data_IF_164592007684
#
_entry.id   IF_164592007684
#
_cell.length_a   1.000
_cell.length_b   1.000
_cell.length_c   1.000
_cell.angle_alpha   90.00
_cell.angle_beta   90.00
_cell.angle_gamma   90.00
#
_symmetry.space_group_name_H-M   'P 1'
#
loop_
_entity.id
_entity.type
_entity.pdbx_description
1 polymer ?
#
# COMPACT_ATOMS: atom_id res chain seq x y z
N UNK A 1 36.30 -7.86 -16.57
CA UNK A 1 37.56 -8.98 -15.75
C UNK A 1 36.98 -10.80 -15.88
N UNK A 2 37.80 -11.16 -16.38
CA UNK A 2 37.46 -12.99 -15.88
C UNK A 2 37.25 -13.57 -14.67
N UNK A 3 36.27 -14.39 -14.58
CA UNK A 3 35.62 -14.47 -13.57
C UNK A 3 36.89 -15.32 -12.69
N UNK A 4 38.00 -16.08 -13.46
CA UNK A 4 38.76 -16.47 -11.89
C UNK A 4 39.23 -15.31 -11.66
N UNK A 5 39.61 -14.11 -11.72
CA UNK A 5 39.99 -13.01 -10.94
C UNK A 5 39.65 -12.47 -10.16
N UNK A 6 38.18 -12.30 -10.38
CA UNK A 6 37.25 -11.97 -8.92
C UNK A 6 36.86 -13.35 -8.16
N UNK A 7 36.98 -14.52 -8.43
CA UNK A 7 37.50 -15.46 -7.51
C UNK A 7 38.25 -15.71 -6.78
N UNK A 8 39.37 -15.33 -7.33
CA UNK A 8 40.90 -15.03 -6.15
C UNK A 8 40.76 -13.85 -5.57
N UNK A 9 40.66 -13.27 -5.71
CA UNK A 9 40.48 -11.78 -5.00
C UNK A 9 39.34 -11.87 -3.87
N UNK A 10 38.23 -12.65 -4.17
CA UNK A 10 37.26 -13.06 -2.96
C UNK A 10 37.64 -14.00 -2.22
N UNK A 11 38.65 -15.07 -2.17
CA UNK A 11 39.27 -16.22 -1.64
C UNK A 11 40.30 -15.29 -0.27
N UNK A 12 41.10 -14.17 -1.22
CA UNK A 12 41.78 -13.37 -0.81
C UNK A 12 41.65 -12.37 0.32
N UNK A 13 39.95 -12.09 0.48
CA UNK A 13 39.26 -11.00 1.25
C UNK A 13 38.66 -11.82 2.22
N UNK A 14 38.13 -13.54 2.16
CA UNK A 14 38.07 -14.22 3.09
C UNK A 14 36.81 -14.39 3.07
N UNK A 15 35.87 -13.86 1.70
CA UNK A 15 34.49 -13.93 1.55
C UNK A 15 34.15 -15.74 1.06
N UNK A 16 33.82 -16.31 2.48
CA UNK A 16 33.35 -17.51 2.06
C UNK A 16 31.92 -18.29 1.60
N UNK A 17 31.26 -17.04 2.02
CA UNK A 17 30.00 -16.93 1.78
C UNK A 17 29.44 -16.99 0.85
N UNK A 18 28.61 -17.62 0.08
CA UNK A 18 27.60 -17.20 -0.76
C UNK A 18 26.83 -16.26 -0.78
N UNK A 19 27.01 -14.82 -1.40
CA UNK A 19 25.96 -14.16 -1.12
C UNK A 19 24.64 -14.62 -1.15
N UNK A 20 23.66 -14.60 -0.25
CA UNK A 20 22.48 -15.21 -0.35
C UNK A 20 21.43 -14.65 -1.70
N UNK A 21 21.05 -15.73 -2.43
CA UNK A 21 20.34 -14.97 -3.75
C UNK A 21 19.05 -13.75 -2.94
N UNK A 22 18.79 -14.63 -1.61
CA UNK A 22 17.46 -13.31 -1.20
C UNK A 22 18.16 -13.08 0.19
N UNK A 23 17.86 -11.76 1.00
CA UNK A 23 18.02 -11.09 1.87
C UNK A 23 16.78 -11.13 2.60
N UNK A 24 16.79 -12.36 3.59
CA UNK A 24 15.70 -11.97 4.64
C UNK A 24 15.93 -10.83 5.30
N UNK A 25 14.66 -10.17 5.10
CA UNK A 25 14.64 -9.09 6.61
C UNK A 25 13.55 -9.80 7.70
N UNK A 26 13.88 -9.69 8.73
CA UNK A 26 12.72 -10.18 10.12
C UNK A 26 13.06 -8.62 10.85
N UNK A 27 11.94 -8.79 11.92
CA UNK A 27 12.19 -7.47 13.09
C UNK A 27 11.61 -8.58 14.23
N UNK A 28 12.39 -8.02 15.10
CA UNK A 28 11.85 -8.56 17.06
C UNK A 28 10.43 -8.11 17.45
N UNK A 29 10.17 -7.13 16.61
CA UNK A 29 8.94 -6.11 17.32
C UNK A 29 7.82 -6.73 15.88
N UNK A 30 6.84 -7.66 16.41
CA UNK A 30 5.64 -7.67 15.75
C UNK A 30 4.91 -6.14 15.76
N UNK A 31 4.82 -6.43 13.85
CA UNK A 31 4.08 -5.18 12.98
C UNK A 31 5.25 -3.78 12.60
N UNK A 32 6.62 -3.30 13.14
CA UNK A 32 7.39 -2.72 12.57
C UNK A 32 7.67 -2.55 11.36
N UNK A 33 7.89 -3.76 10.81
CA UNK A 33 8.25 -3.57 9.33
C UNK A 33 7.12 -3.19 8.21
N UNK A 34 5.91 -3.58 8.64
CA UNK A 34 4.68 -2.74 8.23
C UNK A 34 4.61 -0.98 8.41
N UNK A 35 5.10 -0.83 9.48
CA UNK A 35 4.87 0.56 9.98
C UNK A 35 6.16 1.51 9.62
N UNK A 36 7.35 0.96 8.79
CA UNK A 36 8.58 1.52 8.29
C UNK A 36 7.52 2.12 6.56
N UNK A 37 8.89 3.31 6.16
CA UNK A 37 8.45 3.65 5.01
C UNK A 37 8.23 2.57 4.08
N UNK A 38 7.32 2.75 2.59
CA UNK A 38 7.73 1.50 1.81
C UNK A 38 9.27 1.44 0.93
N UNK A 39 9.33 0.49 0.18
CA UNK A 39 11.20 0.54 -0.26
C UNK A 39 12.12 1.14 0.36
N UNK A 40 12.03 0.83 1.30
CA UNK A 40 13.57 0.98 2.41
C UNK A 40 14.48 0.43 2.17
N UNK A 41 15.65 1.03 1.52
CA UNK A 41 17.20 0.75 1.73
C UNK A 41 17.42 -0.34 2.87
N UNK A 42 18.75 -0.96 2.76
CA UNK A 42 18.81 -2.02 3.89
C UNK A 42 19.69 -0.77 4.84
N UNK A 43 20.02 -0.10 4.00
CA UNK A 43 20.72 1.35 4.86
C UNK A 43 19.84 1.93 5.95
N UNK A 44 18.59 2.04 5.74
CA UNK A 44 17.37 2.69 6.01
C UNK A 44 17.12 1.94 7.54
N UNK A 45 17.11 0.40 6.92
CA UNK A 45 16.44 -0.52 7.90
C UNK A 45 17.58 -0.63 8.71
N UNK A 46 19.09 -0.27 8.52
CA UNK A 46 19.66 -0.57 9.63
C UNK A 46 19.70 0.68 10.37
N UNK A 47 19.67 1.56 9.80
CA UNK A 47 19.66 2.63 10.47
C UNK A 47 18.30 3.02 11.73
N UNK A 48 17.19 2.24 11.01
CA UNK A 48 15.99 2.07 11.93
C UNK A 48 16.44 1.01 13.23
N UNK A 49 16.66 -0.14 12.85
CA UNK A 49 17.25 -1.12 13.58
C UNK A 49 18.36 -0.39 15.05
N UNK A 50 19.27 0.41 14.81
CA UNK A 50 20.06 1.13 15.45
C UNK A 50 19.01 1.91 16.80
N UNK A 51 18.43 2.86 16.21
CA UNK A 51 17.42 3.64 16.89
C UNK A 51 16.45 2.99 17.80
N UNK A 52 15.74 1.36 17.37
CA UNK A 52 14.89 0.91 18.12
C UNK A 52 15.50 0.38 19.44
N UNK A 53 17.33 -0.58 18.84
CA UNK A 53 18.07 -1.11 19.72
C UNK A 53 18.36 -0.10 21.32
N UNK A 54 18.66 1.11 20.91
CA UNK A 54 19.11 2.29 21.69
C UNK A 54 18.17 2.75 22.50
N UNK A 55 16.57 2.69 22.44
CA UNK A 55 15.31 3.08 22.95
C UNK A 55 14.98 1.52 24.00
N UNK A 56 15.14 0.15 23.67
CA UNK A 56 14.95 -0.74 23.91
C UNK A 56 15.44 -0.86 24.96
N UNK A 57 16.92 -0.36 25.32
CA UNK A 57 17.89 -0.76 25.97
C UNK A 57 17.19 0.61 27.56
N UNK A 58 16.78 1.43 26.82
CA UNK A 58 16.90 2.77 27.91
C UNK A 58 15.88 3.71 28.24
N UNK A 59 14.45 3.11 27.34
CA UNK A 59 13.61 4.02 27.23
C UNK A 59 12.28 3.23 27.55
N UNK A 60 11.82 2.15 28.16
CA UNK A 60 10.26 1.27 28.10
C UNK A 60 9.77 2.22 27.15
N UNK A 61 10.08 1.57 26.10
CA UNK A 61 9.40 2.38 24.62
C UNK A 61 7.78 1.37 25.00
N UNK A 62 6.72 1.67 24.62
CA UNK A 62 5.41 1.39 24.68
C UNK A 62 5.72 1.10 22.84
N UNK A 63 5.66 0.07 22.62
CA UNK A 63 5.72 -0.55 20.89
C UNK A 63 4.33 -0.09 20.32
N UNK A 64 2.92 -0.13 21.12
CA UNK A 64 1.10 -0.64 20.70
C UNK A 64 1.51 1.32 20.25
N UNK A 65 1.87 2.27 21.33
CA UNK A 65 1.76 3.54 21.20
C UNK A 65 2.45 4.30 20.07
N UNK A 66 3.87 3.44 19.92
CA UNK A 66 4.47 4.00 18.94
C UNK A 66 4.26 3.51 17.46
N UNK A 67 3.67 2.43 17.05
CA UNK A 67 3.17 1.87 16.04
C UNK A 67 1.84 2.84 15.49
N UNK A 68 0.95 3.42 16.66
CA UNK A 68 -0.10 4.15 16.60
C UNK A 68 0.50 5.43 16.06
N UNK A 69 1.64 6.12 16.61
CA UNK A 69 1.83 7.17 16.43
C UNK A 69 2.97 7.10 14.54
N UNK A 70 3.36 6.36 14.54
CA UNK A 70 3.55 5.84 13.16
C UNK A 70 2.92 6.17 12.31
N UNK A 71 1.74 5.30 12.39
CA UNK A 71 -0.14 5.12 11.50
C UNK A 71 -0.56 6.56 11.34
N UNK A 72 -0.21 7.46 12.32
CA UNK A 72 -0.50 8.84 12.65
C UNK A 72 0.11 9.83 12.13
N UNK A 73 1.31 9.84 12.13
CA UNK A 73 2.17 11.13 11.47
C UNK A 73 2.66 10.48 10.14
N UNK A 74 2.48 8.88 9.28
CA UNK A 74 2.70 8.73 8.12
C UNK A 74 3.83 9.50 7.65
N UNK A 75 4.85 9.06 8.44
CA UNK A 75 6.24 9.43 7.82
C UNK A 75 6.37 8.82 6.47
N UNK A 76 6.90 10.17 5.56
CA UNK A 76 7.77 9.02 4.34
C UNK A 76 8.62 9.15 3.76
N UNK A 77 9.81 9.33 5.19
CA UNK A 77 11.22 9.00 5.19
C UNK A 77 11.67 8.63 6.62
N UNK A 78 12.78 7.30 6.26
CA UNK A 78 13.33 6.71 7.22
C UNK A 78 13.62 7.95 8.78
N UNK A 79 14.21 9.24 8.28
CA UNK A 79 14.63 10.05 9.12
C UNK A 79 13.26 10.49 9.90
N UNK A 80 12.30 10.60 9.27
CA UNK A 80 11.32 11.11 10.03
C UNK A 80 10.68 9.77 10.99
N UNK A 81 10.51 8.73 10.35
CA UNK A 81 9.76 7.07 10.90
C UNK A 81 10.49 7.08 12.39
N UNK A 82 12.46 7.32 12.86
CA UNK A 82 12.87 7.51 13.53
C UNK A 82 12.97 8.61 14.33
N UNK A 83 12.50 9.75 13.88
CA UNK A 83 12.05 10.95 14.31
C UNK A 83 10.93 10.32 15.57
N UNK A 84 9.90 10.24 15.01
CA UNK A 84 8.62 9.37 15.86
C UNK A 84 8.72 8.23 16.50
N UNK A 85 9.79 7.59 16.45
CA UNK A 85 10.03 6.63 17.67
C UNK A 85 10.93 6.91 18.75
N UNK A 86 11.88 8.23 18.32
CA UNK A 86 12.70 8.75 19.34
C UNK A 86 11.55 9.63 20.45
N UNK A 87 10.02 10.36 19.59
CA UNK A 87 9.53 11.06 20.53
C UNK A 87 8.17 10.19 21.15
N UNK A 88 8.72 8.67 21.12
CA UNK A 88 7.73 8.20 21.17
C UNK A 88 6.61 8.65 22.79
N UNK A 89 7.79 9.21 23.86
CA UNK A 89 7.07 9.45 25.37
C UNK A 89 5.99 10.58 24.91
N UNK A 90 5.89 11.61 23.73
CA UNK A 90 4.84 12.54 23.65
C UNK A 90 3.68 12.14 23.19
N UNK A 91 3.98 11.13 22.55
CA UNK A 91 2.01 10.82 21.94
C UNK A 91 1.08 9.96 23.53
N UNK A 92 0.41 10.26 23.21
CA UNK A 92 -0.37 9.49 24.44
C UNK A 92 -2.23 8.66 23.67
N UNK A 93 -2.70 7.76 24.22
CA UNK A 93 -3.43 7.05 23.82
C UNK A 93 -4.60 8.32 24.34
N UNK A 94 -5.74 8.23 23.98
CA UNK A 94 -6.94 8.89 24.45
C UNK A 94 -7.68 7.61 25.23
N UNK A 95 -9.01 7.88 25.87
CA UNK A 95 -9.37 7.18 26.85
C UNK A 95 -10.57 6.31 26.02
N UNK A 96 -11.03 6.72 24.92
CA UNK A 96 -11.91 6.31 23.83
C UNK A 96 -11.14 5.34 23.01
N UNK A 97 -12.27 4.12 22.24
CA UNK A 97 -11.86 3.75 21.08
C UNK A 97 -11.85 3.93 19.59
N UNK A 98 -12.64 4.70 19.12
CA UNK A 98 -12.81 5.70 18.45
C UNK A 98 -13.15 6.93 18.29
N UNK A 99 -12.49 7.90 17.11
CA UNK A 99 -12.68 8.96 17.42
C UNK A 99 -14.16 9.94 17.02
N UNK A 100 -15.10 10.22 18.12
CA UNK A 100 -15.96 10.79 17.90
C UNK A 100 -16.14 11.95 18.01
N UNK A 101 -16.72 12.88 17.09
CA UNK A 101 -16.53 14.39 17.56
C UNK A 101 -17.39 14.57 19.04
N UNK A 102 -18.43 14.46 19.32
CA UNK A 102 -19.09 14.06 20.63
C UNK A 102 -18.17 14.00 21.95
N UNK A 103 -17.47 12.82 21.95
CA UNK A 103 -16.86 12.10 22.71
C UNK A 103 -15.31 12.94 23.13
N UNK A 104 -15.02 13.36 21.96
CA UNK A 104 -13.76 14.53 22.26
C UNK A 104 -13.98 15.84 22.72
N UNK A 105 -15.29 16.75 22.46
CA UNK A 105 -15.63 17.53 22.69
C UNK A 105 -16.23 17.36 24.30
N UNK A 106 -16.24 16.42 24.28
CA UNK A 106 -16.92 16.30 26.17
C UNK A 106 -15.22 16.18 27.15
N UNK A 107 -14.55 15.14 26.33
CA UNK A 107 -13.36 14.88 27.07
C UNK A 107 -12.27 16.55 27.35
N UNK A 108 -12.45 17.26 25.80
CA UNK A 108 -11.48 18.54 26.03
C UNK A 108 -12.31 19.12 26.64
N UNK A 109 -13.85 19.48 27.14
CA UNK A 109 -14.09 20.60 28.20
C UNK A 109 -13.83 20.09 29.24
N UNK A 110 -14.28 18.73 29.78
CA UNK A 110 -13.47 18.09 31.10
C UNK A 110 -11.92 18.35 31.36
N UNK A 111 -10.91 17.87 30.69
CA UNK A 111 -9.81 18.66 30.98
C UNK A 111 -9.50 20.08 30.94
N UNK A 112 -10.19 21.17 30.26
CA UNK A 112 -10.33 22.44 30.61
C UNK A 112 -10.81 22.74 31.74
N UNK A 113 -11.56 21.97 33.02
CA UNK A 113 -12.65 22.17 33.90
C UNK A 113 -13.89 23.38 33.20
N UNK A 114 -14.07 23.01 32.15
CA UNK A 114 -15.52 24.09 32.00
C UNK A 114 -16.43 22.78 31.80
N UNK A 115 -17.46 23.63 32.29
CA UNK A 115 -18.81 22.90 32.43
C UNK A 115 -19.96 24.04 31.53
N UNK A 116 -20.48 23.31 30.56
CA UNK A 116 -21.57 24.14 30.13
C UNK A 116 -22.95 24.66 30.98
N UNK A 117 -23.31 25.53 31.21
CA UNK A 117 -24.79 25.74 32.22
C UNK A 117 -25.67 24.79 31.80
N UNK A 118 -26.55 24.52 32.59
CA UNK A 118 -27.54 23.25 31.98
C UNK A 118 -28.80 24.37 31.29
N UNK A 119 -28.63 25.66 31.61
CA UNK A 119 -29.86 26.43 30.26
C UNK A 119 -29.15 26.78 29.05
N UNK A 120 -27.77 26.27 28.51
CA UNK A 120 -27.04 26.25 27.83
C UNK A 120 -27.08 25.10 26.86
N UNK A 121 -27.38 23.58 27.53
CA UNK A 121 -26.52 22.59 27.22
C UNK A 121 -27.26 22.30 25.62
N UNK A 122 -28.69 22.58 26.12
CA UNK A 122 -29.46 22.07 24.30
C UNK A 122 -28.85 23.21 23.62
N UNK A 123 -28.18 24.30 23.77
CA UNK A 123 -27.66 25.41 22.40
C UNK A 123 -26.08 24.72 22.22
N UNK A 124 -25.43 23.98 22.70
CA UNK A 124 -24.07 24.00 22.51
C UNK A 124 -24.44 22.47 21.92
N UNK A 125 -23.08 22.76 20.37
CA UNK A 125 -22.96 22.03 19.59
C UNK A 125 -21.92 21.04 19.66
N UNK A 126 -22.34 19.96 20.74
CA UNK A 126 -20.69 19.29 20.82
C UNK A 126 -20.40 18.42 19.46
N UNK A 127 -20.78 18.12 18.19
CA UNK A 127 -20.40 18.04 17.48
C UNK A 127 -19.73 18.86 16.68
N UNK A 128 -20.35 19.60 16.27
CA UNK A 128 -18.93 21.35 15.99
C UNK A 128 -18.17 21.68 16.46
N UNK A 129 -18.46 21.43 18.13
CA UNK A 129 -16.80 21.91 18.71
C UNK A 129 -15.99 20.61 19.25
N UNK A 130 -16.89 19.87 18.79
CA UNK A 130 -15.68 18.45 19.08
C UNK A 130 -15.01 18.32 17.28
N UNK A 131 -15.54 18.59 16.42
CA UNK A 131 -14.79 18.56 14.50
C UNK A 131 -13.29 19.46 15.25
N UNK A 132 -14.45 21.28 15.06
CA UNK A 132 -12.77 21.85 15.50
C UNK A 132 -11.80 21.73 16.63
N UNK A 133 -11.62 21.08 17.33
CA UNK A 133 -10.90 20.50 18.54
C UNK A 133 -10.19 19.55 18.14
N UNK A 134 -10.91 18.42 17.22
CA UNK A 134 -9.94 17.32 17.05
C UNK A 134 -8.51 18.01 15.92
N UNK A 135 -9.43 19.13 14.81
CA UNK A 135 -8.70 19.47 14.01
C UNK A 135 -7.35 20.50 14.52
N UNK A 136 -7.80 21.29 15.77
CA UNK A 136 -6.79 21.91 16.64
C UNK A 136 -6.02 21.21 16.95
N UNK A 137 -6.10 20.26 17.78
CA UNK A 137 -5.21 19.37 18.57
C UNK A 137 -4.33 18.21 17.96
N UNK A 138 -4.87 17.68 16.66
CA UNK A 138 -4.29 17.02 15.74
C UNK A 138 -4.68 15.46 16.20
N UNK A 139 -5.89 15.29 16.20
CA UNK A 139 -6.47 13.56 17.14
C UNK A 139 -6.19 13.32 15.81
N UNK A 140 -5.82 11.88 15.75
CA UNK A 140 -5.96 11.18 14.76
C UNK A 140 -6.27 9.22 15.30
N UNK A 141 -7.19 8.95 14.55
CA UNK A 141 -7.70 7.52 14.92
C UNK A 141 -6.63 6.48 14.29
N UNK A 142 -5.94 5.64 14.91
CA UNK A 142 -5.67 4.51 14.33
C UNK A 142 -6.27 2.92 14.52
N UNK A 143 -5.45 1.72 14.07
CA UNK A 143 -5.98 0.70 14.11
C UNK A 143 -5.51 0.46 15.83
N UNK A 144 -4.55 0.92 16.18
CA UNK A 144 -4.51 0.18 17.27
C UNK A 144 -4.97 1.37 19.12
N UNK A 145 -5.85 2.57 18.33
CA UNK A 145 -6.67 3.50 18.90
C UNK A 145 -6.29 4.85 18.48
N UNK A 146 -7.40 5.68 19.53
CA UNK A 146 -7.21 7.22 18.85
C UNK A 146 -5.70 7.99 19.93
N UNK A 147 -5.11 8.67 18.99
CA UNK A 147 -3.75 9.19 19.92
C UNK A 147 -3.55 10.75 19.43
N UNK A 148 -3.41 11.00 20.40
CA UNK A 148 -2.29 12.72 20.25
C UNK A 148 -0.89 12.76 20.32
N UNK A 149 -0.68 13.45 19.96
CA UNK A 149 0.73 14.48 20.70
C UNK A 149 0.32 15.19 21.20
N UNK A 150 0.61 15.58 22.04
CA UNK A 150 0.99 16.70 23.31
C UNK A 150 2.00 17.80 23.20
N UNK A 151 2.91 17.39 22.13
CA UNK A 151 3.84 18.77 22.04
C UNK A 151 3.65 19.82 20.68
N UNK A 152 2.71 18.82 19.63
CA UNK A 152 2.68 19.49 17.97
C UNK A 152 1.18 18.73 17.42
N UNK A 153 0.61 19.50 17.26
CA UNK A 153 -0.74 18.67 16.18
C UNK A 153 0.02 18.02 15.42
N UNK A 154 -0.45 16.54 15.50
CA UNK A 154 -0.56 15.51 13.92
C UNK A 154 -1.21 16.30 12.99
N UNK A 155 -0.71 16.90 12.07
CA UNK A 155 -1.41 17.07 10.81
C UNK A 155 -0.65 16.77 9.85
N UNK A 156 -1.49 16.09 9.28
CA UNK A 156 -1.82 15.06 7.88
C UNK A 156 -2.37 15.73 6.47
N UNK A 157 -1.05 16.80 6.23
CA UNK A 157 -1.19 17.66 4.66
C UNK A 157 -0.40 17.00 3.79
N UNK A 158 -0.95 16.01 3.31
CA UNK A 158 -0.61 15.07 2.31
C UNK A 158 -1.31 15.76 1.07
N UNK A 159 -1.82 17.24 0.54
CA UNK A 159 -2.43 17.60 -0.37
C UNK A 159 -3.38 16.50 -0.71
N UNK A 160 -4.15 16.91 -1.58
CA UNK A 160 -5.72 16.77 -2.19
C UNK A 160 -5.37 15.16 -2.51
N UNK A 161 -6.11 14.29 -2.21
CA UNK A 161 -6.40 12.99 -2.67
C UNK A 161 -6.75 13.01 -4.56
N UNK A 162 -6.49 11.90 -5.18
CA UNK A 162 -6.16 11.15 -6.41
C UNK A 162 -6.56 10.31 -6.52
N UNK A 163 -6.88 10.22 -7.86
CA UNK A 163 -7.74 9.02 -8.76
C UNK A 163 -6.24 8.65 -9.45
N UNK A 164 -5.77 7.40 -9.78
CA UNK A 164 -4.80 7.04 -10.60
C UNK A 164 -5.36 5.75 -11.47
N UNK A 165 -4.73 5.10 -12.32
CA UNK A 165 -4.25 3.69 -12.64
C UNK A 165 -3.11 3.54 -13.46
N UNK A 166 -2.96 2.08 -12.73
CA UNK A 166 -1.49 1.50 -12.64
C UNK A 166 -1.83 0.30 -13.70
N UNK A 167 -1.62 0.24 -14.70
CA UNK A 167 -1.70 -1.25 -15.98
C UNK A 167 -0.62 -1.75 -15.98
N UNK A 168 -1.06 -2.98 -15.84
CA UNK A 168 -0.32 -4.41 -16.61
C UNK A 168 -0.69 -5.22 -17.31
N UNK A 169 0.37 -5.48 -18.33
CA UNK A 169 0.25 -6.79 -19.02
C UNK A 169 -1.07 -8.07 -18.77
N UNK A 170 -1.63 -7.91 -19.28
CA UNK A 170 -2.69 -9.01 -19.35
C UNK A 170 -2.28 -10.70 -20.38
N UNK A 171 -1.95 -11.77 -19.44
CA UNK A 171 -2.05 -12.85 -20.44
C UNK A 171 -3.16 -13.68 -20.31
N UNK A 172 -3.92 -13.82 -21.70
CA UNK A 172 -4.85 -14.71 -21.82
C UNK A 172 -4.31 -16.19 -22.08
N UNK A 173 -4.67 -16.95 -21.71
CA UNK A 173 -4.64 -18.55 -21.78
C UNK A 173 -5.74 -19.42 -21.72
N UNK A 174 -5.95 -20.00 -23.44
CA UNK A 174 -6.62 -21.08 -23.33
C UNK A 174 -5.59 -22.56 -23.26
N UNK A 175 -6.74 -23.89 -23.37
CA UNK A 175 -6.19 -24.72 -23.63
C UNK A 175 -6.53 -25.47 -24.97
N UNK A 176 -5.78 -25.72 -26.03
CA UNK A 176 -5.96 -26.45 -27.43
C UNK A 176 -5.44 -27.51 -27.90
N UNK A 177 -6.14 -28.04 -28.66
CA UNK A 177 -5.44 -29.35 -29.21
C UNK A 177 -5.29 -30.86 -28.23
N UNK A 178 -5.28 -31.49 -29.15
CA UNK A 178 -4.60 -33.08 -28.20
C UNK A 178 -3.30 -33.52 -27.85
N UNK A 179 -2.47 -33.82 -27.08
CA UNK A 179 -3.11 -33.92 -25.72
C UNK A 179 -3.21 -32.04 -25.50
N UNK A 180 -3.90 -31.49 -24.32
CA UNK A 180 -4.20 -30.31 -24.39
C UNK A 180 -2.82 -29.32 -23.98
N UNK A 181 -2.79 -28.64 -24.99
CA UNK A 181 -1.55 -27.49 -23.91
C UNK A 181 -1.91 -26.15 -24.13
N UNK A 182 -1.16 -25.25 -23.15
CA UNK A 182 -1.66 -24.28 -23.10
C UNK A 182 -1.09 -23.00 -23.92
N UNK A 183 -2.44 -22.46 -24.58
CA UNK A 183 -2.09 -21.38 -25.87
C UNK A 183 -2.26 -19.78 -25.58
N UNK A 184 -1.60 -18.87 -26.03
CA UNK A 184 -1.57 -17.69 -25.72
C UNK A 184 -2.62 -17.14 -26.87
N UNK A 185 -3.99 -16.22 -26.22
CA UNK A 185 -4.33 -15.49 -26.75
C UNK A 185 -4.03 -14.39 -27.45
N UNK A 186 -3.93 -14.29 -28.76
CA UNK A 186 -3.83 -12.81 -28.98
C UNK A 186 -4.53 -12.44 -30.23
N UNK A 187 -4.88 -11.06 -30.88
CA UNK A 187 -4.43 -10.57 -31.97
C UNK A 187 -5.87 -10.34 -32.25
N UNK A 188 -6.69 -9.70 -33.10
CA UNK A 188 -7.89 -8.81 -33.29
C UNK A 188 -8.97 -9.09 -32.43
N UNK A 189 -9.10 -10.27 -32.22
CA UNK A 189 -10.42 -10.98 -30.93
C UNK A 189 -10.26 -10.99 -29.50
N UNK A 190 -8.94 -10.64 -29.55
CA UNK A 190 -9.00 -10.10 -28.04
C UNK A 190 -9.57 -9.17 -27.07
N UNK A 191 -9.94 -8.05 -27.67
CA UNK A 191 -11.09 -7.29 -27.17
C UNK A 191 -12.42 -8.10 -26.98
N UNK A 192 -12.83 -8.83 -27.32
CA UNK A 192 -13.77 -9.68 -27.21
C UNK A 192 -14.19 -10.49 -25.96
N UNK A 193 -12.97 -10.68 -25.05
CA UNK A 193 -13.04 -11.20 -23.93
C UNK A 193 -13.18 -9.87 -22.63
N UNK A 194 -12.79 -8.77 -23.24
CA UNK A 194 -13.21 -8.19 -22.26
C UNK A 194 -14.23 -7.92 -21.16
N UNK A 195 -15.68 -7.74 -22.04
CA UNK A 195 -16.78 -8.30 -21.06
C UNK A 195 -16.81 -9.87 -19.98
N UNK A 196 -16.37 -10.57 -19.82
CA UNK A 196 -16.00 -11.97 -19.37
C UNK A 196 -14.82 -11.64 -18.28
N UNK A 197 -13.81 -11.00 -18.62
CA UNK A 197 -12.95 -10.89 -18.01
C UNK A 197 -13.30 -9.47 -16.72
N UNK A 198 -14.31 -8.21 -16.92
CA UNK A 198 -14.86 -7.84 -15.86
C UNK A 198 -15.78 -8.15 -15.38
N UNK A 199 -16.92 -8.97 -15.69
CA UNK A 199 -18.01 -10.12 -15.38
C UNK A 199 -17.26 -10.41 -14.02
N UNK A 200 -15.90 -11.55 -14.63
CA UNK A 200 -15.20 -11.76 -13.06
C UNK A 200 -14.58 -10.89 -12.38
N UNK A 201 -13.57 -9.96 -12.32
CA UNK A 201 -13.20 -9.02 -11.63
C UNK A 201 -14.47 -8.56 -10.65
N UNK A 202 -15.76 -8.40 -11.16
CA UNK A 202 -17.25 -7.58 -10.10
C UNK A 202 -17.52 -8.89 -9.70
N UNK A 203 -17.48 -10.24 -9.89
CA UNK A 203 -17.81 -11.42 -9.19
C UNK A 203 -16.49 -10.90 -8.00
N UNK A 204 -15.55 -11.52 -8.27
CA UNK A 204 -14.21 -11.22 -7.40
C UNK A 204 -14.57 -10.45 -6.22
N UNK A 205 -14.38 -9.34 -6.79
CA UNK A 205 -14.43 -7.81 -5.78
C UNK A 205 -16.06 -8.11 -4.50
N UNK A 206 -16.61 -9.26 -4.61
CA UNK A 206 -17.73 -9.26 -3.51
C UNK A 206 -17.05 -9.86 -2.26
N UNK A 207 -15.92 -10.56 -2.47
CA UNK A 207 -15.47 -10.92 -0.73
C UNK A 207 -14.77 -9.48 -0.39
N UNK A 208 -14.97 -8.27 -1.17
CA UNK A 208 -13.77 -7.44 -0.52
C UNK A 208 -15.01 -6.42 -0.10
N UNK A 209 -14.38 -5.59 0.94
CA UNK A 209 -15.71 -3.98 1.27
C UNK A 209 -15.33 -3.31 0.33
N UNK A 210 -15.17 -1.87 1.36
CA UNK A 210 -15.79 -0.80 -0.02
C UNK A 210 -14.02 -0.29 -0.41
N UNK A 211 -13.25 -0.76 0.35
CA UNK A 211 -11.53 -0.54 0.23
C UNK A 211 -11.24 -1.74 -0.90
N UNK A 212 -12.14 -2.89 -1.56
CA UNK A 212 -11.67 -3.72 -2.22
C UNK A 212 -10.01 -4.09 -2.10
N UNK A 213 -9.17 -4.30 -2.89
CA UNK A 213 -8.08 -4.76 -2.75
C UNK A 213 -7.04 -4.06 -1.76
N UNK A 214 -7.42 -2.83 -1.31
CA UNK A 214 -6.55 -1.87 -0.38
C UNK A 214 -6.51 -2.33 1.01
N UNK A 215 -7.41 -3.09 1.26
CA UNK A 215 -8.20 -3.69 2.72
C UNK A 215 -6.53 -4.70 2.66
N UNK A 216 -6.12 -4.64 1.51
CA UNK A 216 -4.87 -6.20 1.60
C UNK A 216 -3.55 -5.47 1.61
N UNK A 217 -3.16 -4.50 1.58
CA UNK A 217 -2.39 -4.21 1.84
C UNK A 217 -1.48 -4.22 3.09
N UNK A 218 -0.26 -4.39 3.03
CA UNK A 218 0.80 -5.21 3.71
C UNK A 218 1.09 -4.17 4.72
N UNK A 219 1.51 -3.12 3.87
CA UNK A 219 2.06 -1.86 4.54
C UNK A 219 1.12 -0.54 4.93
N UNK A 220 1.14 -0.80 6.33
CA UNK A 220 0.25 0.31 7.33
C UNK A 220 0.08 1.57 6.39
N UNK A 221 1.39 2.41 6.71
CA UNK A 221 1.46 4.04 5.68
C UNK A 221 0.57 3.99 4.74
N UNK A 222 0.84 3.06 3.71
CA UNK A 222 0.42 2.85 2.50
C UNK A 222 -1.40 2.51 2.43
N UNK A 223 -1.85 2.05 3.83
CA UNK A 223 -2.89 1.48 3.74
C UNK A 223 -3.82 2.41 4.26
N UNK A 224 -3.17 3.48 5.42
CA UNK A 224 -3.56 4.92 5.35
C UNK A 224 -4.35 5.77 4.57
N UNK A 225 -3.16 5.63 3.63
CA UNK A 225 -3.35 6.82 2.42
C UNK A 225 -4.49 6.28 1.24
N UNK A 226 -3.84 5.29 0.74
CA UNK A 226 -4.86 4.29 -0.29
C UNK A 226 -6.71 4.01 0.53
N UNK A 227 -7.29 4.97 -0.10
CA UNK A 227 -8.98 4.42 -0.07
C UNK A 227 -8.76 3.33 -0.67
N UNK A 228 -9.08 2.47 -1.48
CA UNK A 228 -9.06 2.20 -2.54
C UNK A 228 -8.61 1.32 -3.62
N UNK A 229 -8.67 -0.11 -3.68
CA UNK A 229 -7.85 -0.31 -5.17
C UNK A 229 -8.59 -1.12 -5.67
N UNK A 230 -9.33 -1.05 -7.18
CA UNK A 230 -10.21 -2.06 -8.02
C UNK A 230 -9.89 -2.22 -9.38
N UNK A 231 -9.76 -3.33 -9.12
CA UNK A 231 -8.96 -4.10 -10.65
C UNK A 231 -10.23 -3.72 -11.68
N UNK A 232 -9.82 -3.57 -12.63
CA UNK A 232 -10.65 -3.62 -14.26
C UNK A 232 -9.60 -4.16 -15.13
N UNK A 233 -10.24 -4.01 -16.54
CA UNK A 233 -9.61 -4.09 -18.09
C UNK A 233 -10.48 -3.14 -18.69
N UNK A 234 -8.97 -3.03 -19.63
CA UNK A 234 -9.23 -2.09 -20.44
C UNK A 234 -8.58 -2.25 -21.80
N UNK A 235 -8.87 -1.62 -22.90
CA UNK A 235 -8.52 -1.95 -24.06
C UNK A 235 -7.59 -0.30 -24.51
N UNK A 236 -6.22 -0.98 -24.58
CA UNK A 236 -5.83 0.25 -25.95
C UNK A 236 -4.96 -0.53 -26.88
N UNK A 237 -5.40 -0.17 -28.07
CA UNK A 237 -4.67 -0.51 -29.32
C UNK A 237 -4.66 -1.75 -29.91
N UNK A 238 -5.71 -2.36 -29.59
CA UNK A 238 -6.31 -3.78 -29.83
C UNK A 238 -5.88 -4.48 -29.11
N UNK A 239 -5.22 -3.84 -27.84
CA UNK A 239 -4.66 -5.41 -26.60
C UNK A 239 -5.59 -4.97 -25.46
N UNK A 240 -6.01 -6.02 -24.58
CA UNK A 240 -6.48 -6.03 -23.82
C UNK A 240 -5.39 -5.73 -22.61
N UNK A 241 -5.19 -4.37 -21.47
CA UNK A 241 -4.58 -4.67 -19.76
C UNK A 241 -5.57 -4.58 -18.75
N UNK A 242 -4.81 -5.24 -17.33
CA UNK A 242 -4.94 -4.99 -16.79
C UNK A 242 -5.06 -3.72 -16.10
N UNK A 243 -6.04 -3.45 -15.15
CA UNK A 243 -5.86 -1.59 -14.55
C UNK A 243 -6.12 -1.77 -13.34
N UNK A 244 -5.46 -1.13 -12.54
CA UNK A 244 -5.20 -1.40 -10.53
C UNK A 244 -5.85 0.12 -10.67
N UNK A 245 -7.05 0.58 -10.38
CA UNK A 245 -8.33 1.64 -10.48
C UNK A 245 -8.06 1.88 -9.09
N UNK A 246 -7.02 3.46 -8.40
CA UNK A 246 -6.37 3.67 -6.76
C UNK A 246 -7.13 4.95 -6.69
N UNK A 247 -7.74 4.97 -5.76
CA UNK A 247 -8.17 6.17 -5.05
C UNK A 247 -7.17 6.69 -3.79
N UNK A 248 -6.96 7.62 -3.23
CA UNK A 248 -6.34 8.15 -2.22
C UNK A 248 -6.43 9.32 -1.59
N UNK A 249 -6.77 9.26 -0.34
CA UNK A 249 -6.80 9.94 0.37
C UNK A 249 -6.10 11.62 0.61
N UNK A 250 -4.92 11.28 0.56
CA UNK A 250 -4.04 12.11 0.03
C UNK A 250 -2.69 11.96 -1.73
N UNK A 251 -1.90 12.51 -1.75
CA UNK A 251 -0.77 12.97 -2.68
C UNK A 251 -0.16 11.74 -2.48
N UNK A 252 0.20 11.09 -3.27
CA UNK A 252 1.50 9.67 -2.86
C UNK A 252 2.85 10.76 -3.49
N UNK A 253 4.01 10.54 -2.76
CA UNK A 253 5.47 10.58 -2.82
C UNK A 253 5.79 9.66 -4.16
N UNK A 254 6.67 9.66 -4.92
CA UNK A 254 7.35 8.85 -5.77
C UNK A 254 8.22 7.38 -5.07
N UNK A 255 8.17 7.49 -3.55
CA UNK A 255 8.27 6.32 -3.09
C UNK A 255 7.27 5.64 -2.68
N UNK A 256 6.15 6.06 -2.26
CA UNK A 256 4.95 5.59 -1.80
C UNK A 256 4.22 4.83 -3.00
N UNK A 257 4.34 5.59 -4.11
CA UNK A 257 3.97 5.07 -5.81
C UNK A 257 4.83 4.07 -5.84
N UNK A 258 5.72 3.88 -5.86
CA UNK A 258 7.29 2.45 -5.77
C UNK A 258 6.66 1.78 -4.95
N UNK A 259 5.92 2.16 -4.03
CA UNK A 259 5.98 0.96 -2.81
C UNK A 259 4.40 0.46 -3.13
N UNK A 260 3.49 1.04 -3.73
CA UNK A 260 2.01 0.45 -4.37
C UNK A 260 2.42 -0.11 -5.46
N UNK A 261 3.36 0.21 -6.34
CA UNK A 261 3.39 -0.89 -7.30
C UNK A 261 3.85 -1.83 -7.01
N UNK A 262 4.98 -2.14 -5.73
CA UNK A 262 5.23 -3.33 -5.78
C UNK A 262 4.38 -4.60 -4.80
N UNK A 263 3.68 -3.68 -3.72
CA UNK A 263 2.54 -4.35 -3.55
C UNK A 263 1.17 -5.38 -4.48
N UNK A 264 1.20 -4.03 -5.66
CA UNK A 264 0.28 -4.94 -6.42
C UNK A 264 0.70 -5.43 -7.17
N UNK A 265 2.08 -5.72 -7.42
CA UNK A 265 2.73 -7.09 -7.60
C UNK A 265 2.44 -8.01 -6.87
N UNK A 266 3.19 -8.32 -5.89
CA UNK A 266 2.77 -9.04 -4.89
C UNK A 266 0.55 -9.76 -4.79
N UNK A 267 0.37 -8.86 -4.50
CA UNK A 267 -1.35 -8.92 -4.76
C UNK A 267 -1.54 -10.08 -6.13
N UNK A 268 -1.00 -9.45 -6.91
CA UNK A 268 -1.32 -10.06 -8.65
C UNK A 268 -0.31 -11.52 -8.43
N UNK A 269 0.31 -11.26 -8.03
CA UNK A 269 1.42 -12.67 -8.33
C UNK A 269 1.18 -13.57 -7.27
N UNK A 270 0.56 -13.58 -5.82
CA UNK A 270 0.72 -14.26 -4.84
C UNK A 270 -0.57 -14.76 -4.16
N UNK A 271 -1.64 -12.76 -4.49
CA UNK A 271 -2.75 -12.62 -3.19
C UNK A 271 -4.14 -13.25 -5.06
N UNK A 272 -4.73 -12.45 -4.54
CA UNK A 272 -5.98 -12.01 -5.62
C UNK A 272 -5.79 -12.52 -6.89
N UNK A 273 -4.62 -11.97 -7.62
CA UNK A 273 -4.39 -12.30 -8.84
C UNK A 273 -4.47 -13.75 -9.48
N UNK A 274 -3.69 -14.72 -8.09
CA UNK A 274 -3.94 -16.08 -8.45
C UNK A 274 -4.91 -17.04 -8.22
N UNK A 275 -6.06 -16.37 -7.54
CA UNK A 275 -7.31 -16.53 -7.77
C UNK A 275 -7.94 -16.33 -8.43
N UNK A 276 -8.19 -15.69 -9.20
CA UNK A 276 -8.14 -15.07 -10.28
C UNK A 276 -7.90 -15.44 -11.35
N UNK A 277 -6.53 -16.28 -11.76
CA UNK A 277 -6.08 -16.75 -12.77
C UNK A 277 -6.41 -18.39 -12.62
N UNK A 278 -6.95 -18.79 -11.44
CA UNK A 278 -7.44 -19.55 -11.86
C UNK A 278 -8.84 -19.91 -12.55
N UNK A 279 -9.44 -19.23 -12.02
CA UNK A 279 -11.14 -18.84 -12.33
C UNK A 279 -11.25 -19.53 -14.25
N UNK A 280 -11.82 -20.60 -14.63
CA UNK A 280 -12.24 -20.20 -16.29
C UNK A 280 -13.15 -19.37 -16.23
N UNK A 281 -12.99 -18.60 -17.38
CA UNK A 281 -13.74 -17.44 -18.04
C UNK A 281 -14.35 -18.09 -19.41
N UNK A 282 -15.64 -17.58 -19.97
CA UNK A 282 -16.32 -18.79 -21.03
C UNK A 282 -16.28 -16.61 -21.84
N UNK A 283 -16.25 -16.82 -23.27
CA UNK A 283 -16.50 -16.10 -24.29
C UNK A 283 -17.18 -16.67 -25.23
N UNK A 284 -18.26 -16.69 -25.87
CA UNK A 284 -18.96 -17.49 -26.70
C UNK A 284 -18.64 -19.19 -26.72
N UNK A 285 -17.95 -20.31 -27.46
CA UNK A 285 -17.67 -20.45 -27.14
C UNK A 285 -16.11 -21.64 -26.94
N UNK A 286 -15.45 -20.45 -26.17
CA UNK A 286 -13.97 -20.05 -25.93
C UNK A 286 -13.88 -19.90 -24.47
N UNK A 287 -12.98 -20.58 -23.84
CA UNK A 287 -12.78 -21.34 -22.20
C UNK A 287 -11.19 -20.77 -22.49
N UNK A 288 -10.96 -19.98 -21.43
CA UNK A 288 -10.16 -19.14 -21.34
C UNK A 288 -9.51 -19.02 -19.80
N UNK A 289 -8.20 -18.83 -19.39
CA UNK A 289 -8.16 -17.96 -17.94
C UNK A 289 -7.34 -16.44 -17.96
N UNK A 290 -7.51 -15.52 -17.62
CA UNK A 290 -7.20 -14.39 -17.32
C UNK A 290 -5.29 -14.40 -16.28
N UNK A 291 -4.42 -14.13 -16.72
CA UNK A 291 -3.73 -13.60 -15.88
C UNK A 291 -3.54 -12.36 -15.38
N UNK A 292 -3.56 -11.57 -14.60
CA UNK A 292 -2.76 -10.40 -14.09
C UNK A 292 -1.24 -10.04 -13.76
N UNK A 293 -0.41 -11.51 -13.48
CA UNK A 293 0.57 -11.83 -13.31
C UNK A 293 0.87 -13.14 -14.28
N UNK A 294 2.31 -13.35 -15.18
CA UNK A 294 2.53 -14.32 -16.09
C UNK A 294 4.27 -14.44 -15.63
N UNK A 295 4.55 -15.46 -15.25
CA UNK A 295 5.95 -15.69 -15.00
C UNK A 295 6.65 -16.36 -16.64
N UNK A 296 5.74 -16.85 -17.37
CA UNK A 296 6.06 -17.73 -18.87
C UNK A 296 6.83 -16.06 -19.99
N UNK A 297 6.19 -15.14 -19.43
CA UNK A 297 6.73 -13.62 -20.54
C UNK A 297 7.81 -12.85 -19.67
N UNK A 298 8.24 -13.44 -18.49
CA UNK A 298 9.29 -13.31 -17.74
C UNK A 298 9.22 -12.57 -16.34
N UNK A 299 9.95 -11.69 -15.57
CA UNK A 299 9.76 -11.34 -14.30
C UNK A 299 9.02 -9.82 -14.23
N UNK A 300 9.12 -9.27 -15.27
CA UNK A 300 8.77 -7.64 -15.45
C UNK A 300 7.53 -7.22 -16.05
N UNK A 301 6.79 -7.53 -14.81
CA UNK A 301 5.11 -6.82 -14.77
C UNK A 301 5.86 -5.10 -14.88
N UNK A 302 5.70 -4.66 -15.73
CA UNK A 302 5.78 -3.24 -15.68
C UNK A 302 4.52 -2.87 -15.12
N UNK A 303 4.27 -2.45 -13.66
CA UNK A 303 3.32 -1.13 -13.85
C UNK A 303 3.28 -0.11 -14.00
N UNK A 304 2.92 0.25 -14.92
CA UNK A 304 2.85 1.55 -16.21
C UNK A 304 1.90 2.98 -15.27
N UNK A 305 2.02 3.68 -15.08
CA UNK A 305 1.03 5.09 -14.45
C UNK A 305 0.42 5.06 -16.62
N UNK A 306 -0.87 5.79 -16.16
CA UNK A 306 -0.83 6.59 -17.62
C UNK A 306 -0.30 6.88 -18.69
N UNK A 307 0.73 7.71 -17.94
CA UNK A 307 1.88 8.75 -19.02
C UNK A 307 2.63 7.55 -19.44
N UNK A 308 3.09 6.39 -18.35
CA UNK A 308 4.23 5.72 -19.15
C UNK A 308 3.43 4.50 -20.28
N UNK A 309 2.26 4.31 -19.73
CA UNK A 309 1.64 3.74 -20.91
C UNK A 309 1.01 4.48 -22.38
N UNK A 310 0.59 5.89 -22.65
CA UNK A 310 1.38 6.76 -23.58
C UNK A 310 2.48 6.69 -24.17
N UNK A 311 3.24 6.76 -23.57
CA UNK A 311 4.55 6.50 -23.98
C UNK A 311 5.30 5.24 -24.74
N UNK A 312 4.93 3.94 -24.07
CA UNK A 312 4.91 2.53 -24.38
C UNK A 312 4.05 2.41 -25.68
N UNK A 313 2.64 2.97 -25.79
CA UNK A 313 1.82 2.56 -26.93
C UNK A 313 1.97 3.27 -28.46
N UNK A 314 2.44 4.72 -27.66
CA UNK A 314 2.55 5.62 -28.62
C UNK A 314 3.49 5.97 -29.54
N UNK A 315 4.58 5.12 -28.86
CA UNK A 315 6.04 4.86 -29.40
C UNK A 315 5.97 4.25 -30.84
N UNK A 316 5.64 4.14 -31.79
CA UNK A 316 4.77 3.13 -33.16
C UNK A 316 4.75 4.38 -34.01
N UNK A 317 4.79 5.51 -33.86
CA UNK A 317 4.65 6.42 -34.73
C UNK A 317 6.36 6.57 -35.14
N UNK A 318 6.78 5.79 -35.93
CA UNK A 318 8.21 5.95 -36.90
C UNK A 318 7.47 7.30 -38.04
N UNK A 319 7.91 8.35 -37.91
CA UNK A 319 7.65 9.30 -38.94
C UNK A 319 8.53 8.76 -39.91
N UNK A 320 7.54 8.42 -41.48
CA UNK A 320 8.00 7.92 -42.64
C UNK A 320 7.71 9.88 -43.40
#
# INVERSE_FOLDING_TARGET
MPEQELAEKKRQAGLTEEIPERVEISAAIDGILEHLPPCSTLEELNHAAKVIEELEACSGIDWKLTLAALEAELPGTMEECCHVIRAHKVYEFLPFPFLEPESYAHYHLEQAGLSIPEGLSSCFDHRRYGQEKIAEDGVTETFYGVVINREKPICLDHGEGQEMKLYSPLTLTTFAGYPFFPALLHGEKVPAYQAAIRKEIARSMREYGTGGLAETLWNQLLARKISTIVPDVEEHHGRLWGVARVSTAGKLTDRELAGLKEEWKEIAAHGWGVLFASRILEAGHIRFYAGFWDTERGENLCLLTEEELGKEVGGFEIRM
#
